data_IF_455804645581
#
_entry.id   IF_455804645581
#
_cell.length_a   1.000
_cell.length_b   1.000
_cell.length_c   1.000
_cell.angle_alpha   90.00
_cell.angle_beta   90.00
_cell.angle_gamma   90.00
#
_symmetry.space_group_name_H-M   'P 1'
#
loop_
_entity.id
_entity.type
_entity.pdbx_description
1 polymer ?
#
# COMPACT_ATOMS: atom_id res chain seq x y z
N UNK A 1 17.31 63.79 45.43
CA UNK A 1 15.92 63.50 44.83
C UNK A 1 15.19 62.96 44.44
N UNK A 2 14.45 62.25 44.95
CA UNK A 2 13.48 62.45 45.74
C UNK A 2 12.35 61.32 46.08
N UNK A 3 12.47 60.85 47.24
CA UNK A 3 11.51 60.55 48.56
C UNK A 3 10.04 59.51 47.57
N UNK A 4 9.72 58.52 48.23
CA UNK A 4 9.46 58.47 49.82
C UNK A 4 8.36 57.34 50.12
N UNK A 5 9.26 56.55 51.30
CA UNK A 5 8.66 55.24 52.17
C UNK A 5 7.27 54.52 51.95
N UNK A 6 7.80 52.83 51.71
CA UNK A 6 7.81 52.25 52.58
C UNK A 6 6.07 51.63 53.26
N UNK A 7 6.24 50.44 53.57
CA UNK A 7 5.71 49.44 54.62
C UNK A 7 4.36 48.72 54.33
N UNK A 8 4.26 47.76 54.01
CA UNK A 8 4.10 46.95 54.91
C UNK A 8 2.54 46.49 55.58
N UNK A 9 2.23 45.14 55.13
CA UNK A 9 1.15 44.40 55.74
C UNK A 9 -0.11 44.65 56.58
N UNK A 10 -0.92 43.48 55.78
CA UNK A 10 -2.26 42.67 56.46
C UNK A 10 -3.56 43.50 57.06
N UNK A 11 -5.03 43.16 56.18
CA UNK A 11 -5.50 42.52 57.09
C UNK A 11 -6.98 42.03 55.66
N UNK A 12 -7.50 40.97 56.19
CA UNK A 12 -8.54 40.24 55.67
C UNK A 12 -10.17 41.37 55.16
N UNK A 13 -10.86 40.87 54.45
CA UNK A 13 -11.99 40.98 54.22
C UNK A 13 -12.18 39.37 53.34
N UNK A 14 -12.99 38.87 53.43
CA UNK A 14 -13.61 37.58 52.58
C UNK A 14 -15.17 37.91 51.40
N UNK A 15 -15.15 37.49 50.50
CA UNK A 15 -16.44 37.15 50.08
C UNK A 15 -16.24 36.02 48.98
N UNK A 16 -17.09 34.99 49.62
CA UNK A 16 -16.86 33.64 48.46
C UNK A 16 -18.08 33.88 47.48
N UNK A 17 -17.93 33.63 46.41
CA UNK A 17 -18.83 33.22 45.68
C UNK A 17 -18.37 32.05 44.30
N UNK A 18 -19.42 30.85 44.81
CA UNK A 18 -19.71 30.00 43.92
C UNK A 18 -19.33 29.22 42.58
N UNK A 19 -19.13 28.06 42.37
CA UNK A 19 -18.61 27.16 41.89
C UNK A 19 -20.21 27.02 40.33
N UNK A 20 -19.47 27.42 39.60
CA UNK A 20 -19.68 26.54 38.61
C UNK A 20 -18.66 25.55 37.57
N UNK A 21 -18.76 24.50 38.03
CA UNK A 21 -19.50 23.27 37.77
C UNK A 21 -19.75 23.62 35.71
N UNK A 22 -19.35 24.41 34.67
CA UNK A 22 -19.85 24.03 33.65
C UNK A 22 -18.31 23.17 33.03
N UNK A 23 -19.02 21.89 33.40
CA UNK A 23 -18.77 20.35 32.74
C UNK A 23 -19.06 20.89 31.59
N UNK A 24 -19.14 22.25 30.70
CA UNK A 24 -18.97 21.97 29.25
C UNK A 24 -17.89 21.04 28.54
N UNK A 25 -18.65 19.54 28.33
CA UNK A 25 -18.05 18.54 27.51
C UNK A 25 -18.07 19.17 26.42
N UNK A 26 -16.64 19.77 25.55
CA UNK A 26 -16.80 19.69 24.58
C UNK A 26 -17.79 18.74 23.58
N UNK A 27 -18.10 19.30 22.23
CA UNK A 27 -19.24 18.57 21.78
C UNK A 27 -18.24 17.73 21.50
N UNK A 28 -18.52 16.10 21.48
CA UNK A 28 -17.57 15.14 21.14
C UNK A 28 -17.08 15.11 19.98
N UNK A 29 -16.14 15.70 19.14
CA UNK A 29 -15.89 15.48 17.94
C UNK A 29 -16.17 14.33 17.20
N UNK A 30 -16.41 14.80 16.29
CA UNK A 30 -17.02 13.76 14.92
C UNK A 30 -15.57 12.25 15.66
N UNK A 31 -16.50 11.32 15.23
CA UNK A 31 -15.28 10.22 15.68
C UNK A 31 -14.19 9.57 14.82
N UNK A 32 -13.10 9.45 14.94
CA UNK A 32 -11.63 9.50 13.96
C UNK A 32 -11.75 8.12 13.85
N UNK A 33 -10.84 7.93 12.27
CA UNK A 33 -10.82 6.77 12.12
C UNK A 33 -8.90 7.50 11.12
N UNK A 34 -8.43 6.82 12.04
CA UNK A 34 -6.67 6.94 11.98
C UNK A 34 -5.98 5.77 10.83
N UNK A 35 -5.71 6.45 9.55
CA UNK A 35 -4.91 5.71 8.82
C UNK A 35 -3.10 5.51 8.88
N UNK A 36 -2.52 4.57 9.21
CA UNK A 36 -1.16 4.41 9.54
C UNK A 36 -0.47 3.58 8.09
N UNK A 37 -0.28 4.47 7.18
CA UNK A 37 0.36 3.85 5.98
C UNK A 37 1.86 4.19 5.61
N UNK A 38 2.66 3.20 4.76
CA UNK A 38 3.79 3.47 4.15
C UNK A 38 4.11 4.36 3.11
N UNK A 39 5.03 4.95 2.83
CA UNK A 39 5.00 5.97 1.51
C UNK A 39 4.70 5.86 -0.05
N UNK A 40 4.23 4.14 0.04
CA UNK A 40 4.24 3.68 -1.42
C UNK A 40 2.63 4.44 -2.25
N UNK A 41 2.76 5.17 -3.04
CA UNK A 41 1.76 5.18 -3.75
C UNK A 41 0.57 4.32 -4.13
N UNK A 42 1.13 3.26 -4.17
CA UNK A 42 0.36 1.90 -3.93
C UNK A 42 -1.04 1.80 -3.15
N UNK A 43 -0.43 1.78 -2.09
CA UNK A 43 -0.80 1.79 -1.04
C UNK A 43 -2.50 2.40 -0.61
N UNK A 44 -1.94 4.19 -1.57
CA UNK A 44 -3.09 5.32 -1.18
C UNK A 44 -3.95 4.81 -2.06
N UNK A 45 -3.66 4.00 -2.80
CA UNK A 45 -4.66 3.86 -4.30
C UNK A 45 -6.32 3.02 -4.23
N UNK A 46 -5.70 2.19 -3.24
CA UNK A 46 -6.99 1.25 -2.42
C UNK A 46 -7.55 1.94 -1.70
N UNK A 47 -6.70 2.64 -0.50
CA UNK A 47 -6.95 2.79 0.52
C UNK A 47 -7.78 3.76 0.73
N UNK A 48 -7.62 5.40 -0.15
CA UNK A 48 -8.33 6.32 -0.92
C UNK A 48 -9.96 5.96 -0.69
N UNK A 49 -10.09 4.73 -0.97
CA UNK A 49 -11.44 4.33 -1.24
C UNK A 49 -12.40 4.35 0.13
N UNK A 50 -11.67 3.76 0.73
CA UNK A 50 -11.78 2.74 2.01
C UNK A 50 -12.20 4.24 2.98
N UNK A 51 -10.90 5.22 2.59
CA UNK A 51 -10.60 6.87 3.37
C UNK A 51 -12.34 7.60 3.02
N UNK A 52 -12.44 7.34 1.64
CA UNK A 52 -13.94 8.43 0.95
C UNK A 52 -15.05 7.70 1.84
N UNK A 53 -15.90 6.41 1.75
CA UNK A 53 -16.53 6.01 2.50
C UNK A 53 -16.87 6.18 3.65
N UNK A 54 -15.64 5.80 4.75
CA UNK A 54 -15.72 6.17 6.02
C UNK A 54 -15.59 7.24 6.04
N UNK A 55 -15.29 8.83 5.21
CA UNK A 55 -15.50 9.78 5.41
C UNK A 55 -16.61 10.44 5.58
N UNK A 56 -17.96 9.91 4.97
CA UNK A 56 -19.58 9.90 5.35
C UNK A 56 -19.65 10.10 6.83
N UNK A 57 -19.05 9.49 7.98
CA UNK A 57 -19.47 9.36 9.39
C UNK A 57 -18.22 9.89 9.72
N UNK A 58 -17.37 9.38 9.59
CA UNK A 58 -15.88 9.82 10.39
C UNK A 58 -15.12 10.94 10.10
N UNK A 59 -14.29 11.32 11.16
CA UNK A 59 -13.06 12.63 10.49
C UNK A 59 -12.06 11.39 10.22
N UNK A 60 -11.60 11.78 9.02
CA UNK A 60 -10.38 10.72 8.61
C UNK A 60 -8.91 11.53 8.57
N UNK A 61 -7.83 10.82 9.48
CA UNK A 61 -6.73 11.53 9.73
C UNK A 61 -5.68 10.37 9.05
N UNK A 62 -4.91 10.54 8.36
CA UNK A 62 -3.61 9.82 7.91
C UNK A 62 -2.61 9.90 8.33
N UNK A 63 -1.88 9.16 9.20
CA UNK A 63 -0.23 9.39 9.20
C UNK A 63 0.75 8.25 8.19
N UNK A 64 1.67 9.19 7.61
CA UNK A 64 2.77 8.49 6.92
C UNK A 64 3.80 8.90 6.62
N UNK A 65 5.10 8.09 5.83
CA UNK A 65 6.26 9.10 5.77
C UNK A 65 5.92 10.48 4.71
N UNK A 66 6.66 12.07 5.02
CA UNK A 66 5.99 12.84 4.47
C UNK A 66 5.82 13.43 2.66
N UNK A 67 7.16 12.13 2.58
CA UNK A 67 7.05 12.07 1.07
C UNK A 67 5.47 10.72 0.41
N UNK A 68 5.06 11.24 0.93
CA UNK A 68 3.21 10.34 0.58
C UNK A 68 2.41 11.61 0.71
N UNK A 69 2.29 12.59 0.94
CA UNK A 69 1.50 13.81 1.23
C UNK A 69 0.56 13.90 -0.07
N UNK A 70 1.04 13.88 -1.02
CA UNK A 70 0.86 13.95 -2.52
C UNK A 70 -0.51 12.71 -2.77
N UNK A 71 -0.12 11.84 -1.93
CA UNK A 71 -1.08 10.64 -2.12
C UNK A 71 -2.41 10.72 -1.33
N UNK A 72 -2.15 11.62 -0.53
CA UNK A 72 -3.51 11.47 0.36
C UNK A 72 -4.71 11.67 0.11
N UNK A 73 -5.78 11.35 0.81
CA UNK A 73 -7.29 11.43 -0.13
C UNK A 73 -7.92 12.97 0.38
N UNK A 74 -7.96 14.02 -0.30
CA UNK A 74 -8.93 14.77 -0.03
C UNK A 74 -9.66 15.32 0.99
N UNK A 75 -10.78 13.97 1.72
CA UNK A 75 -11.14 14.11 3.01
C UNK A 75 -10.40 14.08 3.86
N UNK A 76 -8.89 13.72 3.83
CA UNK A 76 -8.41 13.74 5.04
C UNK A 76 -7.35 14.33 5.35
N UNK A 77 -7.34 14.97 6.82
CA UNK A 77 -5.93 15.76 7.56
C UNK A 77 -4.10 14.55 7.37
N UNK A 78 -3.63 15.14 6.82
CA UNK A 78 -2.07 14.51 6.70
C UNK A 78 -1.35 14.73 7.66
N UNK A 79 -0.58 13.89 8.40
CA UNK A 79 0.29 14.08 9.48
C UNK A 79 1.35 13.32 9.17
N UNK A 80 2.41 14.16 9.02
CA UNK A 80 4.13 13.20 8.67
C UNK A 80 4.52 12.87 9.69
N UNK A 81 5.00 11.83 9.82
CA UNK A 81 5.91 10.49 10.54
C UNK A 81 7.14 10.83 10.32
N UNK A 82 7.53 11.44 9.12
CA UNK A 82 9.00 11.90 8.75
C UNK A 82 9.08 13.26 8.34
N UNK A 83 10.54 14.00 8.45
CA UNK A 83 10.04 15.27 8.47
C UNK A 83 10.25 15.76 6.25
N UNK A 84 9.86 16.57 6.12
CA UNK A 84 9.35 16.73 4.29
C UNK A 84 10.38 16.08 3.78
N UNK A 85 12.02 16.30 3.64
CA UNK A 85 12.21 15.99 2.91
C UNK A 85 13.50 14.30 3.21
N UNK A 86 12.78 14.15 4.02
CA UNK A 86 13.14 12.82 4.56
C UNK A 86 12.89 11.57 3.75
N UNK A 87 13.11 10.75 3.04
CA UNK A 87 13.06 9.50 2.06
C UNK A 87 13.52 8.47 2.82
N UNK A 88 14.09 8.56 3.93
CA UNK A 88 14.73 7.03 4.18
C UNK A 88 14.17 6.05 4.40
N UNK A 89 12.66 6.21 4.72
CA UNK A 89 11.30 5.22 4.52
C UNK A 89 11.69 4.77 3.03
N UNK A 90 11.65 5.16 2.16
CA UNK A 90 11.37 4.89 0.64
C UNK A 90 12.74 4.05 0.21
N UNK A 91 14.19 4.73 1.12
CA UNK A 91 15.08 4.06 0.64
C UNK A 91 14.90 2.69 1.31
N UNK A 92 14.70 2.82 2.40
CA UNK A 92 14.62 1.31 3.41
C UNK A 92 13.44 0.35 2.62
N UNK A 93 12.53 0.31 2.06
CA UNK A 93 11.93 0.10 1.76
C UNK A 93 12.43 -0.25 0.26
N UNK A 94 12.79 0.36 -1.00
CA UNK A 94 13.88 -0.18 -1.86
C UNK A 94 15.19 -1.39 -1.39
N UNK A 95 15.60 -1.01 -0.03
CA UNK A 95 17.00 -1.73 0.12
C UNK A 95 16.52 -3.42 0.20
N UNK A 96 14.99 -3.56 1.16
CA UNK A 96 14.44 -4.56 1.74
C UNK A 96 13.89 -5.64 0.58
N UNK A 97 13.48 -4.78 -0.50
CA UNK A 97 12.54 -5.27 -1.85
C UNK A 97 14.19 -5.98 -2.43
N UNK A 98 15.42 -5.39 -2.78
CA UNK A 98 16.26 -5.87 -3.40
C UNK A 98 16.42 -6.97 -2.81
N UNK A 99 17.02 -6.94 -1.41
CA UNK A 99 17.40 -8.50 -0.64
C UNK A 99 16.49 -9.51 -1.36
N UNK A 100 15.05 -8.88 -0.69
CA UNK A 100 14.06 -9.99 -1.12
C UNK A 100 13.56 -10.21 -2.22
N UNK A 101 14.49 -9.88 -3.20
CA UNK A 101 14.66 -10.50 -4.71
C UNK A 101 15.37 -12.14 -4.67
N UNK A 102 15.92 -12.60 -3.72
CA UNK A 102 16.67 -13.27 -3.86
C UNK A 102 15.96 -14.78 -4.30
N UNK A 103 16.15 -15.89 -4.16
CA UNK A 103 15.82 -17.50 -5.01
C UNK A 103 15.64 -17.58 -6.49
N UNK A 104 15.42 -18.41 -6.42
CA UNK A 104 15.50 -18.64 -7.95
C UNK A 104 14.69 -20.67 -8.27
N UNK A 105 13.69 -20.78 -7.09
CA UNK A 105 12.98 -22.10 -7.64
C UNK A 105 11.95 -22.01 -7.98
N UNK A 106 11.39 -23.24 -8.93
CA UNK A 106 10.51 -22.83 -9.55
C UNK A 106 8.98 -23.28 -9.20
N UNK A 107 9.40 -23.64 -7.77
CA UNK A 107 8.11 -23.65 -7.34
C UNK A 107 7.90 -22.29 -6.50
N UNK A 108 6.43 -22.22 -6.95
CA UNK A 108 6.11 -20.31 -6.22
C UNK A 108 6.29 -20.32 -4.33
N UNK A 109 6.05 -21.25 -3.99
CA UNK A 109 6.24 -21.46 -2.49
C UNK A 109 7.83 -21.37 -1.70
N UNK A 110 8.35 -22.17 -2.35
CA UNK A 110 9.59 -22.52 -2.15
C UNK A 110 10.57 -21.31 -2.30
N UNK A 111 10.36 -20.46 -3.80
CA UNK A 111 10.88 -19.07 -3.98
C UNK A 111 10.67 -17.94 -3.11
N UNK A 112 9.17 -18.54 -2.18
CA UNK A 112 8.87 -17.79 -1.33
C UNK A 112 9.74 -17.63 -0.14
N UNK A 113 10.06 -18.61 0.44
CA UNK A 113 10.16 -19.17 1.50
C UNK A 113 11.76 -18.94 1.53
N UNK A 114 12.75 -19.09 -0.13
CA UNK A 114 14.24 -18.53 0.07
C UNK A 114 14.20 -17.59 0.08
N UNK A 115 13.14 -16.58 0.22
CA UNK A 115 13.52 -15.02 -0.75
C UNK A 115 13.76 -14.51 0.76
N UNK A 116 12.37 -15.04 1.97
CA UNK A 116 12.25 -15.17 3.25
C UNK A 116 13.59 -15.07 4.28
N UNK A 117 14.19 -16.53 4.16
CA UNK A 117 14.56 -16.96 4.26
C UNK A 117 16.51 -16.02 4.11
N UNK A 118 16.80 -15.64 3.14
CA UNK A 118 17.73 -14.59 2.92
C UNK A 118 17.40 -13.16 3.22
N UNK A 119 16.33 -12.74 3.15
CA UNK A 119 15.91 -11.63 3.99
C UNK A 119 15.88 -11.59 5.23
N UNK A 120 15.60 -12.30 5.94
CA UNK A 120 15.63 -12.30 7.66
C UNK A 120 17.05 -12.34 7.87
N UNK A 121 18.45 -13.17 7.20
CA UNK A 121 19.76 -12.93 7.35
C UNK A 121 20.57 -12.47 6.68
N UNK A 122 19.58 -11.41 5.57
CA UNK A 122 20.32 -10.26 5.09
C UNK A 122 20.07 -8.68 5.39
N UNK A 123 18.69 -7.87 5.80
CA UNK A 123 18.20 -7.28 5.73
C UNK A 123 18.79 -6.43 6.92
N UNK A 124 19.48 -6.89 7.73
CA UNK A 124 19.90 -5.84 8.61
C UNK A 124 21.30 -5.32 8.19
N UNK A 125 22.38 -6.01 7.56
CA UNK A 125 22.89 -5.51 6.89
C UNK A 125 23.48 -4.98 6.10
N UNK A 126 22.45 -5.27 5.08
CA UNK A 126 21.86 -4.15 3.60
C UNK A 126 21.53 -2.68 4.51
N UNK A 127 20.67 -2.61 5.41
CA UNK A 127 20.41 -1.32 5.82
C UNK A 127 21.68 -0.75 6.65
N UNK A 128 21.99 -1.68 7.51
CA UNK A 128 23.59 -1.19 7.99
C UNK A 128 24.11 -0.19 6.47
N UNK A 129 24.64 -0.40 5.99
CA UNK A 129 25.18 -0.11 5.06
C UNK A 129 24.55 0.99 4.18
N UNK A 130 23.34 0.91 3.87
CA UNK A 130 22.13 1.94 3.60
C UNK A 130 22.51 3.19 4.67
N UNK A 131 22.38 3.23 5.83
CA UNK A 131 22.07 3.66 6.99
C UNK A 131 23.23 3.72 8.18
N UNK A 132 24.41 3.59 7.44
CA UNK A 132 25.63 3.61 8.53
C UNK A 132 25.51 4.55 9.87
N UNK A 133 25.21 5.78 9.71
CA UNK A 133 24.81 6.83 10.68
C UNK A 133 23.73 6.45 11.70
N UNK A 134 22.69 5.91 11.17
CA UNK A 134 21.73 5.10 12.43
C UNK A 134 22.23 3.98 12.97
N UNK A 135 22.85 3.31 12.17
CA UNK A 135 23.59 1.55 13.34
C UNK A 135 24.39 2.72 14.14
N UNK A 136 25.31 3.38 13.27
CA UNK A 136 26.82 3.49 14.64
C UNK A 136 26.27 4.50 15.64
N UNK A 137 25.09 4.94 15.56
CA UNK A 137 24.17 5.77 16.57
C UNK A 137 23.41 4.38 17.33
N UNK A 138 23.33 2.97 17.29
CA UNK A 138 22.95 2.38 18.13
C UNK A 138 21.24 2.49 17.53
N UNK A 139 20.83 3.48 16.78
CA UNK A 139 19.48 3.19 16.74
C UNK A 139 18.69 2.54 15.96
N UNK A 140 19.96 1.92 14.92
CA UNK A 140 19.36 0.71 13.95
C UNK A 140 18.31 1.08 12.93
N UNK A 141 17.62 0.05 13.32
CA UNK A 141 15.89 0.17 12.50
C UNK A 141 14.86 1.35 12.89
N UNK A 142 15.05 1.52 14.64
CA UNK A 142 14.28 3.09 15.15
C UNK A 142 14.60 3.97 14.67
N UNK A 143 15.70 4.17 14.10
CA UNK A 143 16.07 5.39 13.55
C UNK A 143 15.60 5.83 11.79
N UNK A 144 15.05 4.62 11.76
CA UNK A 144 14.78 4.94 9.99
C UNK A 144 13.01 4.69 10.03
N UNK A 145 12.19 4.75 11.18
CA UNK A 145 10.73 4.41 11.38
C UNK A 145 10.00 6.54 11.51
N UNK A 146 11.07 6.93 11.98
CA UNK A 146 10.85 8.32 11.93
C UNK A 146 11.01 9.17 12.96
N UNK A 147 11.58 10.56 13.21
CA UNK A 147 11.20 11.23 14.28
C UNK A 147 10.69 10.67 15.69
N UNK A 148 11.29 10.54 16.22
CA UNK A 148 10.76 9.97 17.53
C UNK A 148 9.87 10.80 18.63
N UNK A 149 9.58 11.88 18.63
CA UNK A 149 8.56 12.81 18.60
C UNK A 149 7.41 12.55 17.90
N UNK A 150 7.37 12.19 16.82
CA UNK A 150 6.13 12.08 16.04
C UNK A 150 5.85 10.65 16.20
N UNK A 151 6.74 9.87 16.32
CA UNK A 151 6.05 8.46 16.58
C UNK A 151 5.09 8.55 17.80
N UNK A 152 6.10 9.31 19.00
CA UNK A 152 4.95 9.25 20.43
C UNK A 152 3.88 10.25 20.02
N UNK A 153 4.27 10.86 18.78
CA UNK A 153 2.62 12.15 18.56
C UNK A 153 1.43 10.85 18.19
N UNK A 154 2.19 10.27 16.98
CA UNK A 154 0.91 9.06 16.91
C UNK A 154 0.98 8.04 18.29
N UNK A 155 1.55 7.38 18.61
CA UNK A 155 1.39 7.00 19.49
C UNK A 155 0.31 7.34 20.77
N UNK A 156 0.22 8.56 21.28
CA UNK A 156 -0.60 9.46 22.36
C UNK A 156 -1.89 9.84 21.12
N UNK A 157 -1.94 10.14 19.76
CA UNK A 157 -3.37 10.31 19.29
C UNK A 157 -4.17 9.16 18.96
N UNK A 158 -3.56 7.70 18.89
CA UNK A 158 -4.36 6.73 18.35
C UNK A 158 -4.91 6.71 19.98
N UNK A 159 -4.53 6.74 21.48
CA UNK A 159 -5.27 6.35 22.51
C UNK A 159 -6.67 7.43 23.04
N UNK A 160 -6.90 8.50 21.92
CA UNK A 160 -7.32 9.60 22.10
C UNK A 160 -8.84 8.80 22.19
N UNK A 161 -10.15 9.40 23.01
CA UNK A 161 -11.07 9.30 22.92
C UNK A 161 -12.20 8.89 21.44
N UNK A 162 -11.81 10.20 21.12
CA UNK A 162 -12.54 10.14 19.82
C UNK A 162 -11.70 9.40 18.72
N UNK A 163 -10.78 8.08 18.90
CA UNK A 163 -10.20 7.21 17.98
C UNK A 163 -11.67 6.24 17.91
N UNK A 164 -12.03 6.28 17.01
CA UNK A 164 -12.86 5.33 16.58
C UNK A 164 -12.76 3.73 16.35
N UNK A 165 -11.29 4.00 15.04
CA UNK A 165 -10.62 2.58 14.29
C UNK A 165 -9.20 2.82 14.57
N UNK A 166 -8.19 2.46 14.81
CA UNK A 166 -7.01 2.73 13.48
C UNK A 166 -7.18 1.63 12.59
N UNK A 167 -6.50 1.78 10.98
CA UNK A 167 -6.73 1.46 10.25
C UNK A 167 -4.97 1.36 9.78
N UNK A 168 -4.47 0.02 9.19
CA UNK A 168 -3.22 0.05 9.43
C UNK A 168 -2.44 -0.83 8.37
N UNK A 169 -1.26 -0.69 7.58
CA UNK A 169 -1.09 -1.71 6.61
C UNK A 169 0.31 -2.80 7.16
N UNK A 170 -0.14 -4.32 6.73
CA UNK A 170 0.09 -5.22 7.76
C UNK A 170 1.51 -5.70 7.37
N UNK A 171 2.02 -4.70 5.98
CA UNK A 171 3.12 -5.18 5.44
C UNK A 171 4.49 -4.62 5.57
N UNK A 172 4.82 -3.79 6.36
CA UNK A 172 5.47 -2.09 6.20
C UNK A 172 5.83 -2.19 8.31
N UNK A 173 6.39 -1.53 7.88
CA UNK A 173 7.57 -1.15 8.97
C UNK A 173 7.15 -0.53 10.58
N UNK A 174 5.56 0.13 10.17
CA UNK A 174 4.66 0.60 11.26
C UNK A 174 4.19 -0.76 11.41
N UNK A 175 3.93 -1.88 11.35
CA UNK A 175 3.30 -2.90 11.93
C UNK A 175 3.11 -3.16 13.62
N UNK A 176 4.41 -2.47 14.62
CA UNK A 176 4.11 -1.86 15.28
C UNK A 176 2.86 -1.27 16.16
N UNK A 177 2.58 -0.89 15.38
CA UNK A 177 1.12 -0.04 15.35
C UNK A 177 -0.17 -0.38 16.29
N UNK A 178 -0.40 -1.85 15.29
CA UNK A 178 -1.53 -2.66 15.87
C UNK A 178 -0.79 -3.36 17.04
N UNK A 179 -0.13 -3.67 17.62
CA UNK A 179 0.62 -4.06 18.67
C UNK A 179 -0.17 -2.55 20.00
N UNK A 180 0.88 -1.36 19.52
CA UNK A 180 0.21 -0.89 20.44
C UNK A 180 -1.19 -0.34 20.81
N UNK A 181 -1.93 -0.53 19.54
CA UNK A 181 -3.25 -0.56 19.96
C UNK A 181 -3.84 -2.02 20.68
N UNK A 182 -3.67 -3.15 21.05
CA UNK A 182 -3.58 -4.14 21.43
C UNK A 182 -3.15 -4.24 22.78
N UNK A 183 -2.46 -3.70 23.26
CA UNK A 183 -1.88 -3.08 24.60
C UNK A 183 -2.80 -2.08 25.32
N UNK A 184 -3.13 -1.18 24.50
CA UNK A 184 -3.79 0.01 25.23
C UNK A 184 -5.26 -0.05 24.87
N UNK A 185 -5.85 -0.89 24.13
CA UNK A 185 -7.46 -1.25 23.99
C UNK A 185 -8.33 -0.09 22.97
N UNK A 186 -7.46 0.00 21.73
CA UNK A 186 -7.82 1.03 20.77
C UNK A 186 -8.20 0.00 19.70
N UNK A 187 -9.50 -0.28 19.27
CA UNK A 187 -9.78 -1.52 17.90
C UNK A 187 -9.26 -0.90 16.62
N UNK A 188 -8.19 -2.13 16.33
CA UNK A 188 -7.50 -1.73 14.95
C UNK A 188 -8.00 -2.89 14.09
N UNK A 189 -7.76 -2.61 12.94
CA UNK A 189 -7.78 -3.47 11.89
C UNK A 189 -7.01 -3.29 10.88
N UNK A 190 -6.37 -4.24 10.28
CA UNK A 190 -4.90 -4.48 9.38
C UNK A 190 -5.29 -5.17 8.51
N UNK A 191 -4.96 -4.36 7.31
CA UNK A 191 -4.99 -4.58 5.67
C UNK A 191 -3.85 -5.38 5.54
N UNK A 192 -3.78 -6.77 4.76
CA UNK A 192 -3.04 -7.30 3.92
C UNK A 192 -3.47 -7.42 2.42
N UNK A 193 -2.59 -6.46 1.89
CA UNK A 193 -2.54 -6.85 0.52
C UNK A 193 -1.57 -7.63 -0.63
N UNK A 194 -1.09 -8.15 0.61
CA UNK A 194 0.06 -9.51 -0.21
C UNK A 194 -0.11 -10.96 0.20
N UNK A 195 -0.31 -12.25 -0.25
CA UNK A 195 -0.50 -13.25 0.09
C UNK A 195 1.09 -13.76 0.56
N UNK A 196 2.40 -13.09 0.52
CA UNK A 196 3.94 -14.02 0.81
C UNK A 196 3.88 -13.73 2.47
N UNK A 197 2.95 -12.96 3.03
CA UNK A 197 3.12 -12.94 4.80
C UNK A 197 2.23 -14.05 5.44
N UNK A 198 2.58 -15.33 4.53
CA UNK A 198 1.84 -16.68 4.69
C UNK A 198 1.88 -16.75 6.15
N UNK A 199 0.87 -16.39 6.58
CA UNK A 199 0.46 -16.75 7.98
C UNK A 199 1.03 -18.11 8.83
N UNK A 200 2.26 -17.92 9.61
CA UNK A 200 2.84 -18.54 10.66
C UNK A 200 2.13 -18.32 11.74
N UNK A 201 0.84 -18.59 12.22
CA UNK A 201 0.67 -18.72 13.57
C UNK A 201 1.34 -17.78 14.80
N UNK A 202 2.78 -18.48 14.14
CA UNK A 202 3.82 -17.47 15.30
C UNK A 202 3.92 -16.29 14.93
N UNK A 203 4.03 -15.52 13.67
CA UNK A 203 3.85 -14.43 13.11
C UNK A 203 2.81 -13.25 13.49
N UNK A 204 1.87 -14.05 14.37
CA UNK A 204 0.49 -13.13 14.49
C UNK A 204 0.82 -11.56 15.17
N UNK A 205 2.31 -11.88 15.92
CA UNK A 205 2.14 -10.60 16.75
C UNK A 205 3.70 -9.94 17.04
N UNK A 206 4.89 -10.40 15.96
CA UNK A 206 6.46 -10.52 16.21
C UNK A 206 6.75 -9.63 15.53
N UNK A 207 5.67 -7.95 16.55
CA UNK A 207 7.01 -6.54 15.70
C UNK A 207 6.90 -6.28 17.17
N UNK A 208 7.76 -6.15 17.77
CA UNK A 208 8.05 -5.26 19.16
C UNK A 208 7.30 -4.32 19.19
N UNK A 209 6.35 -4.19 20.20
CA UNK A 209 5.96 -2.49 20.46
C UNK A 209 6.77 -1.30 20.64
N UNK A 210 8.38 -1.55 21.14
CA UNK A 210 9.10 -1.03 21.72
C UNK A 210 10.19 -0.57 20.70
N UNK A 211 9.32 0.25 19.74
CA UNK A 211 10.07 0.88 18.38
C UNK A 211 10.65 2.37 18.78
N UNK A 212 10.56 2.59 20.08
CA UNK A 212 11.45 3.63 20.63
C UNK A 212 12.34 3.12 21.85
N UNK A 213 13.26 3.76 22.00
CA UNK A 213 14.36 3.63 23.16
C UNK A 213 14.12 4.39 24.40
N UNK A 214 13.45 4.02 25.32
CA UNK A 214 13.52 4.68 26.33
C UNK A 214 11.97 5.08 26.19
N UNK A 215 10.58 4.65 26.07
CA UNK A 215 9.12 4.64 25.92
C UNK A 215 8.96 5.89 27.06
N UNK A 216 8.34 6.85 26.66
CA UNK A 216 7.39 7.29 27.69
C UNK A 216 6.10 6.93 28.47
N UNK A 217 5.96 6.55 29.56
CA UNK A 217 4.58 6.51 30.25
C UNK A 217 3.48 6.90 29.82
N UNK A 218 2.83 6.28 28.80
CA UNK A 218 1.21 6.55 28.66
C UNK A 218 0.69 6.75 29.76
N UNK A 219 0.04 7.99 30.10
CA UNK A 219 -0.83 8.00 31.26
C UNK A 219 -2.40 7.61 31.03
N UNK A 220 -2.86 6.83 31.88
CA UNK A 220 -4.49 6.25 32.22
C UNK A 220 -5.48 7.62 31.02
N UNK A 221 -5.46 7.46 29.95
CA UNK A 221 -6.18 8.20 28.80
C UNK A 221 -7.62 8.28 29.42
N UNK A 222 -8.34 9.24 29.87
CA UNK A 222 -9.93 9.56 30.42
C UNK A 222 -10.70 8.79 29.12
N UNK A 223 -11.67 7.98 29.72
CA UNK A 223 -12.41 7.08 28.46
C UNK A 223 -11.86 6.28 27.53
N UNK A 224 -10.65 5.51 27.75
CA UNK A 224 -10.13 4.56 27.41
C UNK A 224 -11.17 3.01 28.01
N UNK A 225 -10.99 2.08 27.14
CA UNK A 225 -11.75 1.10 27.58
C UNK A 225 -11.40 -0.10 28.80
N UNK A 226 -11.87 -0.17 29.99
CA UNK A 226 -11.10 -0.60 31.04
C UNK A 226 -11.38 -2.59 30.95
N UNK A 227 -11.74 -2.91 30.06
CA UNK A 227 -11.61 -4.42 29.43
C UNK A 227 -10.86 -4.23 27.89
N UNK A 228 -9.71 -3.72 27.88
CA UNK A 228 -8.83 -3.87 26.82
C UNK A 228 -8.59 -5.58 25.66
N UNK A 229 -8.89 -6.21 26.61
CA UNK A 229 -8.87 -8.35 26.29
C UNK A 229 -9.64 -8.06 25.20
N UNK A 230 -10.81 -7.64 25.29
CA UNK A 230 -11.74 -7.79 24.73
C UNK A 230 -12.19 -6.78 22.95
N UNK A 231 -11.28 -5.52 23.37
CA UNK A 231 -11.61 -4.88 22.37
C UNK A 231 -11.02 -5.60 20.82
N UNK A 232 -11.66 -5.07 19.43
CA UNK A 232 -11.46 -6.03 18.56
C UNK A 232 -10.45 -5.60 17.66
N UNK A 233 -9.40 -6.71 16.85
CA UNK A 233 -8.48 -6.62 16.74
C UNK A 233 -8.84 -7.50 15.13
N UNK A 234 -8.64 -7.14 13.97
CA UNK A 234 -8.67 -7.97 12.60
C UNK A 234 -7.67 -7.73 11.84
N UNK A 235 -7.68 -9.14 11.03
CA UNK A 235 -6.88 -9.11 9.70
C UNK A 235 -7.80 -9.11 8.26
N UNK A 236 -8.02 -8.13 7.05
CA UNK A 236 -8.40 -7.91 5.97
C UNK A 236 -7.52 -8.46 5.29
N UNK A 237 -7.68 -9.39 4.53
CA UNK A 237 -6.90 -10.07 3.35
C UNK A 237 -7.82 -8.93 2.18
N UNK A 238 -7.05 -8.29 1.50
CA UNK A 238 -7.44 -7.34 0.89
C UNK A 238 -6.94 -7.91 -0.58
N UNK A 239 -6.53 -9.31 -1.12
CA UNK A 239 -5.85 -9.57 -2.55
C UNK A 239 -7.07 -10.75 -2.67
N UNK A 240 -7.00 -11.32 -3.97
CA UNK A 240 -8.07 -11.93 -5.18
C UNK A 240 -7.55 -13.47 -4.46
N UNK A 241 -8.96 -14.09 -3.83
CA UNK A 241 -8.83 -15.37 -3.07
C UNK A 241 -8.20 -16.48 -3.94
N UNK A 242 -7.94 -16.69 -5.21
CA UNK A 242 -6.98 -17.44 -6.06
C UNK A 242 -6.10 -16.62 -5.73
N UNK A 243 -5.42 -15.83 -5.15
CA UNK A 243 -3.77 -15.99 -4.75
C UNK A 243 -3.66 -16.12 -3.52
N UNK A 244 -4.14 -16.80 -3.08
CA UNK A 244 -4.17 -17.64 -1.63
C UNK A 244 -3.23 -18.84 -2.22
N UNK A 245 -1.80 -19.23 -1.10
CA UNK A 245 -1.61 -20.77 -1.52
C UNK A 245 -2.49 -21.49 -0.91
N UNK A 246 -3.18 -21.72 0.38
CA UNK A 246 -3.78 -22.20 1.21
C UNK A 246 -5.50 -21.68 1.10
N UNK A 247 -6.24 -22.97 1.77
CA UNK A 247 -7.45 -22.93 0.97
C UNK A 247 -8.19 -21.41 1.84
N UNK A 248 -9.31 -20.74 1.64
CA UNK A 248 -9.88 -19.61 2.26
C UNK A 248 -9.87 -19.49 3.77
N UNK A 249 -10.26 -21.30 4.19
CA UNK A 249 -10.87 -21.51 5.11
C UNK A 249 -9.74 -21.55 6.31
N UNK A 250 -8.68 -21.37 5.88
CA UNK A 250 -7.48 -21.54 6.37
C UNK A 250 -6.45 -20.43 7.26
N UNK A 251 -7.36 -19.30 7.12
CA UNK A 251 -6.41 -17.91 7.49
C UNK A 251 -7.29 -17.40 8.41
N UNK A 252 -6.67 -16.35 9.47
CA UNK A 252 -7.08 -16.21 10.38
C UNK A 252 -7.33 -14.61 9.94
N UNK A 253 -8.69 -14.23 9.94
CA UNK A 253 -9.45 -13.03 9.65
C UNK A 253 -10.70 -12.70 8.94
N UNK A 254 -10.23 -11.87 7.79
CA UNK A 254 -11.56 -11.67 6.78
C UNK A 254 -10.61 -11.65 5.66
N UNK A 255 -11.37 -12.54 4.27
CA UNK A 255 -10.78 -13.13 3.09
C UNK A 255 -11.94 -11.40 2.56
N UNK A 256 -11.72 -10.44 2.51
CA UNK A 256 -12.53 -9.25 1.75
C UNK A 256 -12.13 -9.27 0.31
N UNK A 257 -10.88 -10.19 -0.33
CA UNK A 257 -11.15 -10.05 -1.37
C UNK A 257 -10.33 -8.12 -1.89
N UNK A 258 -10.24 -7.86 -2.91
CA UNK A 258 -9.51 -7.06 -3.94
C UNK A 258 -10.61 -5.76 -3.70
N UNK A 259 -9.74 -4.87 -3.51
CA UNK A 259 -10.13 -3.48 -2.99
C UNK A 259 -10.49 -1.73 -4.32
N UNK A 260 -11.12 -2.96 -4.68
CA UNK A 260 -11.76 -2.50 -6.42
C UNK A 260 -13.01 -1.18 -6.46
N UNK A 261 -12.88 0.02 -7.12
CA UNK A 261 -14.22 0.89 -6.68
C UNK A 261 -15.44 0.18 -7.87
N UNK A 262 -16.67 0.90 -6.81
CA UNK A 262 -17.83 -0.17 -7.15
C UNK A 262 -18.62 0.61 -8.95
N UNK A 263 -18.06 1.83 -8.74
CA UNK A 263 -18.27 2.52 -10.38
C UNK A 263 -17.25 2.37 -11.64
N UNK A 264 -16.25 1.39 -11.17
CA UNK A 264 -15.21 0.48 -12.20
C UNK A 264 -13.82 1.66 -12.28
N UNK A 265 -13.64 2.25 -13.09
CA UNK A 265 -12.58 3.38 -13.38
C UNK A 265 -13.02 4.61 -11.76
N UNK A 266 -12.12 4.72 -11.11
CA UNK A 266 -12.16 5.87 -9.98
C UNK A 266 -12.13 7.20 -11.02
N UNK A 267 -12.74 8.13 -10.46
CA UNK A 267 -12.99 9.39 -11.32
C UNK A 267 -11.88 10.19 -11.20
N UNK A 268 -11.38 10.14 -10.57
CA UNK A 268 -9.77 11.14 -10.39
C UNK A 268 -9.04 10.80 -11.85
N UNK A 269 -8.95 8.89 -11.91
CA UNK A 269 -8.21 8.09 -12.86
C UNK A 269 -9.15 8.58 -14.01
N UNK A 270 -10.13 8.62 -14.22
CA UNK A 270 -10.79 8.75 -15.21
C UNK A 270 -10.84 10.26 -16.26
N UNK A 271 -10.96 11.41 -15.27
CA UNK A 271 -10.26 13.06 -15.44
C UNK A 271 -8.91 13.15 -15.97
N UNK A 272 -8.15 12.36 -14.59
CA UNK A 272 -6.84 12.40 -15.47
C UNK A 272 -6.33 12.09 -17.01
N UNK A 273 -7.13 10.85 -17.20
CA UNK A 273 -6.92 10.34 -18.76
C UNK A 273 -7.68 10.94 -19.70
N UNK A 274 -8.69 11.92 -19.49
CA UNK A 274 -9.50 12.46 -20.22
C UNK A 274 -8.84 13.94 -20.65
N UNK A 275 -7.84 14.63 -19.51
CA UNK A 275 -7.54 15.34 -19.41
C UNK A 275 -5.98 15.27 -20.15
N UNK A 276 -5.27 14.04 -20.73
CA UNK A 276 -4.06 13.59 -21.28
C UNK A 276 -3.94 13.43 -22.57
N UNK A 277 -2.78 13.66 -23.09
CA UNK A 277 -2.61 13.58 -24.72
C UNK A 277 -2.45 11.81 -25.06
N UNK A 278 -2.15 11.08 -23.66
CA UNK A 278 -2.42 9.39 -23.68
C UNK A 278 -3.64 9.32 -24.72
N UNK A 279 -4.85 9.63 -24.18
CA UNK A 279 -5.89 9.11 -24.47
C UNK A 279 -5.99 9.37 -25.74
N UNK A 280 -5.37 10.82 -26.51
CA UNK A 280 -5.48 10.66 -27.74
C UNK A 280 -4.67 9.64 -28.75
N UNK A 281 -3.13 9.51 -27.85
CA UNK A 281 -2.62 8.30 -28.22
C UNK A 281 -2.91 6.96 -28.73
N UNK A 282 -3.61 7.32 -27.64
CA UNK A 282 -4.84 5.39 -27.74
C UNK A 282 -5.52 5.49 -28.50
N UNK A 283 -6.40 6.36 -28.96
CA UNK A 283 -7.62 6.70 -29.86
C UNK A 283 -7.65 6.63 -31.10
N UNK A 284 -6.49 7.25 -31.37
CA UNK A 284 -5.66 7.55 -32.85
C UNK A 284 -4.43 6.30 -33.53
N UNK A 285 -4.80 5.63 -32.62
CA UNK A 285 -3.99 3.67 -33.55
C UNK A 285 -5.13 2.85 -34.15
N UNK A 286 -4.34 2.25 -35.00
CA UNK A 286 -5.66 1.27 -35.43
C UNK A 286 -5.06 -0.43 -34.95
N UNK A 287 -4.23 -0.15 -34.23
CA UNK A 287 -3.71 -1.24 -33.55
C UNK A 287 -3.60 -1.60 -32.02
N UNK A 288 -3.70 -2.54 -31.22
CA UNK A 288 -3.73 -2.77 -30.17
C UNK A 288 -3.02 -2.28 -29.59
N UNK A 289 -3.02 -1.54 -28.25
CA UNK A 289 -2.00 -1.57 -27.36
C UNK A 289 -1.47 -2.66 -26.28
N UNK A 290 -0.07 -3.16 -26.02
CA UNK A 290 0.39 -3.74 -25.12
C UNK A 290 0.83 -2.42 -23.68
N UNK A 291 0.16 -2.67 -22.73
CA UNK A 291 0.93 -1.95 -21.99
C UNK A 291 1.82 -2.53 -21.37
N UNK A 292 2.76 -1.98 -20.34
CA UNK A 292 3.87 -2.45 -19.57
C UNK A 292 3.69 -1.48 -18.68
N UNK A 293 3.81 -2.14 -17.22
CA UNK A 293 4.45 -1.31 -15.84
C UNK A 293 4.94 -2.56 -15.00
N UNK A 294 6.42 -1.68 -14.32
CA UNK A 294 6.95 -2.41 -13.34
C UNK A 294 6.36 -1.97 -11.79
N UNK A 295 5.59 -1.00 -11.74
CA UNK A 295 5.14 -0.51 -10.31
C UNK A 295 6.02 0.65 -10.01
N UNK A 296 5.74 0.91 -9.17
CA UNK A 296 6.85 2.35 -8.59
C UNK A 296 8.19 2.17 -7.78
N UNK A 297 7.98 0.61 -7.34
CA UNK A 297 9.57 0.46 -6.79
C UNK A 297 10.47 -0.24 -7.37
N UNK A 298 10.65 -0.35 -8.54
CA UNK A 298 11.43 -0.53 -9.69
C UNK A 298 12.71 0.25 -10.11
N UNK A 299 12.34 1.84 -9.71
CA UNK A 299 12.38 2.91 -10.66
C UNK A 299 14.01 2.95 -10.26
N UNK A 300 14.89 3.15 -11.47
CA UNK A 300 16.02 3.22 -11.31
C UNK A 300 16.92 1.89 -10.91
N UNK A 301 16.70 0.93 -11.09
CA UNK A 301 16.96 -0.20 -10.52
C UNK A 301 17.85 -0.81 -11.99
N UNK A 302 18.95 -1.31 -11.76
CA UNK A 302 19.65 -1.60 -12.61
C UNK A 302 19.07 -2.64 -13.46
N UNK A 303 18.52 -3.76 -13.04
CA UNK A 303 17.23 -4.66 -13.78
C UNK A 303 16.80 -4.14 -14.68
N UNK A 304 16.17 -2.65 -14.85
CA UNK A 304 15.01 -2.19 -15.92
C UNK A 304 15.96 -1.99 -17.07
N UNK A 305 17.13 -1.74 -17.02
CA UNK A 305 17.87 -1.54 -17.93
C UNK A 305 18.30 -2.72 -18.88
N UNK A 306 18.24 -3.74 -17.92
CA UNK A 306 18.52 -4.92 -18.76
C UNK A 306 17.06 -5.50 -19.42
N UNK A 307 16.04 -5.37 -18.96
CA UNK A 307 14.92 -5.51 -19.02
C UNK A 307 13.94 -5.36 -20.27
N UNK A 308 14.10 -3.74 -20.14
CA UNK A 308 13.32 -2.77 -20.74
C UNK A 308 13.38 -3.00 -22.43
N UNK A 309 15.09 -3.09 -22.90
CA UNK A 309 15.28 -2.97 -24.61
C UNK A 309 14.46 -4.64 -24.92
N UNK A 310 14.90 -5.38 -23.86
CA UNK A 310 13.92 -6.79 -24.37
C UNK A 310 12.78 -6.49 -24.30
N UNK A 311 12.02 -6.01 -24.08
CA UNK A 311 10.74 -5.45 -24.09
C UNK A 311 9.90 -4.83 -25.09
N UNK A 312 10.63 -3.56 -24.76
CA UNK A 312 10.12 -2.42 -25.53
C UNK A 312 10.79 -2.69 -27.03
N UNK A 313 11.52 -3.09 -27.20
CA UNK A 313 12.33 -3.04 -28.71
C UNK A 313 12.42 -4.34 -29.42
N UNK A 314 12.98 -5.31 -29.09
CA UNK A 314 13.09 -6.90 -29.20
C UNK A 314 11.57 -7.39 -29.49
N UNK A 315 10.95 -7.90 -28.85
CA UNK A 315 9.93 -8.04 -28.31
C UNK A 315 8.98 -7.03 -29.32
N UNK A 316 9.24 -6.15 -29.43
CA UNK A 316 8.29 -4.94 -30.34
C UNK A 316 8.00 -5.90 -31.74
N UNK A 317 6.55 -5.16 -31.96
CA UNK A 317 5.96 -5.72 -33.21
C UNK A 317 5.66 -4.43 -33.46
N UNK A 318 5.58 -3.65 -34.06
CA UNK A 318 4.86 -2.43 -34.39
C UNK A 318 4.27 -2.40 -35.28
N UNK A 319 4.29 -3.39 -36.24
CA UNK A 319 3.06 -3.94 -37.70
C UNK A 319 1.84 -4.67 -36.77
N UNK A 320 2.06 -5.00 -35.61
CA UNK A 320 0.86 -5.81 -35.12
C UNK A 320 0.45 -4.96 -33.90
N UNK A 321 1.25 -4.62 -32.96
CA UNK A 321 0.59 -3.75 -31.88
C UNK A 321 1.47 -2.67 -31.64
N UNK A 322 1.13 -2.05 -30.51
CA UNK A 322 1.77 -0.64 -30.04
C UNK A 322 2.17 -0.64 -28.52
N UNK A 323 3.44 -0.41 -28.50
CA UNK A 323 4.02 -0.54 -27.08
C UNK A 323 3.57 1.43 -25.95
N UNK A 324 3.17 0.65 -24.99
CA UNK A 324 2.70 1.96 -24.18
C UNK A 324 3.21 1.73 -22.49
N UNK A 325 4.56 1.90 -22.29
CA UNK A 325 5.59 1.86 -21.15
C UNK A 325 4.89 2.86 -20.46
N UNK A 326 4.59 2.67 -18.94
CA UNK A 326 4.72 3.40 -17.98
C UNK A 326 5.67 3.33 -16.58
N UNK A 327 6.82 4.30 -16.49
CA UNK A 327 7.40 4.16 -14.90
C UNK A 327 8.92 5.18 -15.82
N UNK A 328 9.52 4.93 -14.76
CA UNK A 328 11.26 5.35 -15.10
C UNK A 328 12.33 4.62 -16.91
N UNK A 329 12.54 5.40 -17.62
CA UNK A 329 13.02 4.84 -18.69
C UNK A 329 14.54 4.84 -18.55
N UNK A 330 15.23 3.87 -19.17
CA UNK A 330 17.25 3.81 -18.66
C UNK A 330 17.27 5.28 -19.47
N UNK A 331 18.69 5.74 -19.03
CA UNK A 331 19.64 6.50 -19.48
C UNK A 331 19.87 6.07 -21.44
N UNK A 332 19.14 7.03 -22.49
CA UNK A 332 19.50 6.64 -23.72
C UNK A 332 18.50 5.49 -24.36
N UNK A 333 17.56 5.35 -23.60
CA UNK A 333 16.42 5.02 -23.90
C UNK A 333 15.21 5.97 -24.21
N UNK A 334 14.67 5.88 -25.07
CA UNK A 334 13.24 6.61 -25.32
C UNK A 334 12.85 6.29 -27.01
N UNK A 335 11.70 7.30 -27.19
CA UNK A 335 10.91 7.31 -28.27
C UNK A 335 12.46 8.12 -29.32
N UNK A 336 12.43 6.97 -30.75
CA UNK A 336 12.57 7.66 -31.51
C UNK A 336 12.29 8.19 -32.46
N UNK A 337 12.94 9.23 -33.88
CA UNK A 337 12.24 9.66 -34.36
C UNK A 337 11.16 8.80 -35.28
N UNK A 338 9.64 9.03 -35.59
CA UNK A 338 9.40 8.14 -36.52
C UNK A 338 8.66 7.19 -35.83
N UNK A 339 8.83 6.63 -34.49
CA UNK A 339 8.33 5.55 -33.79
C UNK A 339 7.04 6.04 -32.73
N UNK A 340 6.75 7.12 -33.21
CA UNK A 340 5.75 7.91 -31.77
C UNK A 340 4.39 7.37 -32.29
N UNK A 341 4.21 6.75 -33.70
CA UNK A 341 2.67 6.26 -33.41
C UNK A 341 3.07 5.15 -32.79
N UNK A 342 4.35 4.13 -32.42
CA UNK A 342 4.44 2.73 -31.93
C UNK A 342 4.31 2.65 -30.79
N UNK A 343 5.16 3.14 -30.42
CA UNK A 343 5.71 3.60 -29.16
C UNK A 343 5.61 4.88 -27.74
N UNK A 344 4.80 4.49 -27.11
CA UNK A 344 4.69 5.82 -26.39
C UNK A 344 5.19 5.41 -24.64
N UNK A 345 6.07 7.04 -24.09
CA UNK A 345 6.55 6.69 -23.31
C UNK A 345 5.80 7.21 -21.67
N UNK A 346 5.67 7.37 -20.62
CA UNK A 346 4.78 8.10 -19.60
C UNK A 346 5.58 7.76 -18.61
N UNK A 347 5.76 8.54 -17.63
CA UNK A 347 6.37 8.39 -15.96
C UNK A 347 5.27 8.45 -14.99
N UNK A 348 3.79 8.15 -15.48
CA UNK A 348 2.88 7.46 -14.68
C UNK A 348 1.95 7.61 -15.66
N UNK A 349 0.76 6.58 -15.00
CA UNK A 349 -0.57 6.75 -16.41
C UNK A 349 -1.49 6.68 -15.40
N UNK A 350 -2.66 6.87 -15.70
CA UNK A 350 -4.19 6.83 -14.86
C UNK A 350 -4.39 4.97 -15.15
N UNK A 351 -4.05 3.88 -14.47
CA UNK A 351 -3.96 2.12 -14.45
C UNK A 351 -4.90 2.16 -14.73
N UNK A 352 -6.12 2.37 -13.99
CA UNK A 352 -7.42 1.76 -14.06
C UNK A 352 -7.98 2.42 -14.96
N UNK A 353 -7.71 3.50 -15.64
CA UNK A 353 -8.60 3.86 -16.88
C UNK A 353 -7.92 3.23 -17.84
N UNK A 354 -6.69 3.48 -18.02
CA UNK A 354 -5.73 2.00 -19.35
C UNK A 354 -6.12 0.61 -19.66
N UNK A 355 -6.47 0.25 -18.45
CA UNK A 355 -6.94 -0.75 -18.39
C UNK A 355 -8.07 -1.13 -18.51
N UNK A 356 -9.19 -0.43 -18.65
CA UNK A 356 -10.83 -0.13 -19.09
C UNK A 356 -10.28 0.02 -19.99
N UNK A 357 -9.54 0.56 -20.73
CA UNK A 357 -9.41 0.66 -22.46
C UNK A 357 -9.72 0.02 -23.16
N UNK A 358 -10.49 -0.35 -24.11
CA UNK A 358 -10.57 -1.28 -25.04
C UNK A 358 -9.86 -1.67 -25.81
N UNK A 359 -8.79 -0.56 -26.78
CA UNK A 359 -7.54 -0.64 -27.44
C UNK A 359 -6.48 -1.47 -26.66
N UNK A 360 -6.37 -1.26 -25.15
CA UNK A 360 -5.31 -2.11 -24.73
C UNK A 360 -6.08 -3.13 -24.65
N UNK A 361 -5.31 -4.20 -24.99
CA UNK A 361 -5.45 -5.39 -25.19
C UNK A 361 -4.85 -6.81 -24.36
N UNK A 362 -3.42 -6.01 -23.38
CA UNK A 362 -2.75 -6.92 -22.31
C UNK A 362 -1.73 -6.33 -21.27
N UNK A 363 -1.60 -6.14 -20.60
CA UNK A 363 -0.55 -5.99 -19.55
C UNK A 363 0.69 -7.05 -19.75
N UNK A 364 1.80 -6.61 -19.65
CA UNK A 364 2.79 -6.88 -19.03
C UNK A 364 3.04 -6.63 -17.63
N UNK A 365 3.49 -7.02 -16.35
CA UNK A 365 3.37 -6.51 -15.40
C UNK A 365 4.25 -7.06 -14.49
N UNK A 366 4.96 -6.60 -13.33
CA UNK A 366 5.94 -6.81 -12.42
C UNK A 366 4.89 -8.26 -11.41
N UNK A 367 3.28 -8.12 -11.87
CA UNK A 367 2.50 -9.09 -10.89
C UNK A 367 2.38 -8.65 -9.25
N UNK A 368 2.60 -7.78 -9.07
CA UNK A 368 1.93 -7.10 -7.81
C UNK A 368 0.45 -7.06 -7.34
N UNK A 369 0.53 -7.79 -6.49
CA UNK A 369 -1.26 -8.01 -6.08
C UNK A 369 -2.33 -6.77 -6.72
N UNK A 370 -1.96 -5.51 -6.66
CA UNK A 370 -3.05 -4.70 -6.98
C UNK A 370 -2.93 -4.50 -8.68
N UNK A 371 -1.96 -4.71 -9.18
CA UNK A 371 -2.06 -4.68 -10.52
C UNK A 371 -2.32 -6.05 -11.20
N UNK A 372 -2.49 -7.06 -10.55
CA UNK A 372 -3.18 -8.50 -10.83
C UNK A 372 -4.53 -8.14 -11.02
N UNK A 373 -4.82 -7.62 -9.91
CA UNK A 373 -6.41 -7.88 -9.48
C UNK A 373 -7.04 -6.76 -10.65
N UNK A 374 -6.52 -5.28 -10.92
CA UNK A 374 -7.25 -3.90 -11.80
C UNK A 374 -6.92 -5.46 -13.39
N UNK A 375 -6.11 -5.55 -13.67
CA UNK A 375 -5.93 -6.70 -15.07
C UNK A 375 -7.14 -7.44 -15.28
N UNK A 376 -7.00 -8.15 -13.88
CA UNK A 376 -8.36 -8.97 -14.26
C UNK A 376 -9.55 -8.47 -14.15
N UNK A 377 -9.93 -7.97 -13.18
CA UNK A 377 -11.16 -6.97 -12.82
C UNK A 377 -11.50 -6.34 -14.49
N UNK A 378 -10.66 -5.69 -15.56
CA UNK A 378 -10.60 -5.35 -16.31
C UNK A 378 -10.68 -6.58 -17.39
N UNK A 379 -10.65 -7.52 -17.38
CA UNK A 379 -10.45 -8.99 -18.37
C UNK A 379 -9.51 -9.07 -19.52
N UNK A 380 -8.42 -8.22 -19.07
CA UNK A 380 -6.89 -8.16 -19.72
C UNK A 380 -6.13 -9.12 -19.37
N UNK A 381 -5.44 -10.20 -20.52
CA UNK A 381 -4.71 -10.74 -20.26
C UNK A 381 -3.58 -10.71 -19.69
N UNK A 382 -2.95 -11.01 -18.59
CA UNK A 382 -1.54 -10.66 -18.42
C UNK A 382 -0.36 -11.23 -18.72
N UNK A 383 1.34 -11.13 -19.39
CA UNK A 383 1.90 -11.41 -19.09
C UNK A 383 2.68 -11.39 -18.17
N UNK A 384 3.03 -11.95 -17.69
CA UNK A 384 4.05 -11.61 -16.10
C UNK A 384 5.26 -12.02 -15.94
N UNK A 385 5.54 -11.16 -15.49
CA UNK A 385 7.71 -10.64 -15.49
C UNK A 385 7.69 -10.39 -14.00
N UNK A 386 8.06 -10.79 -12.76
CA UNK A 386 7.66 -10.85 -11.87
C UNK A 386 9.31 -10.54 -11.29
N UNK A 387 9.69 -9.38 -10.36
CA UNK A 387 10.91 -9.15 -9.45
C UNK A 387 11.65 -9.75 -8.83
N UNK A 388 10.92 -9.56 -7.53
CA UNK A 388 10.79 -9.61 -6.12
C UNK A 388 9.50 -10.07 -5.33
N UNK A 389 9.47 -10.72 -4.19
CA UNK A 389 8.81 -11.39 -3.43
C UNK A 389 7.59 -11.66 -3.76
N UNK A 390 6.37 -11.00 -3.71
CA UNK A 390 5.47 -11.66 -4.09
C UNK A 390 4.63 -12.08 -5.73
N UNK A 391 5.18 -11.45 -6.55
CA UNK A 391 4.96 -11.15 -7.35
C UNK A 391 5.87 -12.37 -8.16
N UNK A 392 6.26 -13.11 -7.56
CA UNK A 392 6.94 -14.36 -8.63
C UNK A 392 5.38 -15.55 -8.18
N UNK A 393 4.85 -15.58 -6.55
CA UNK A 393 3.94 -16.30 -6.24
C UNK A 393 3.04 -15.93 -7.29
N UNK A 394 2.36 -14.67 -7.35
CA UNK A 394 1.51 -14.06 -8.14
C UNK A 394 1.37 -14.78 -9.61
N UNK A 395 2.48 -13.92 -10.15
CA UNK A 395 2.84 -14.42 -11.82
C UNK A 395 2.41 -15.73 -12.20
N UNK A 396 2.79 -16.78 -11.15
CA UNK A 396 2.64 -18.16 -11.46
C UNK A 396 1.68 -18.67 -11.19
N UNK A 397 0.90 -18.19 -10.17
CA UNK A 397 -0.53 -18.18 -9.54
C UNK A 397 -1.40 -17.61 -11.31
N UNK A 398 -1.56 -16.55 -11.48
CA UNK A 398 -2.07 -15.72 -12.78
C UNK A 398 -1.73 -16.66 -14.01
N UNK A 399 -0.87 -17.44 -14.41
CA UNK A 399 -0.67 -18.24 -15.22
C UNK A 399 -1.38 -19.83 -14.98
N UNK A 400 -1.55 -20.41 -13.67
CA UNK A 400 -2.01 -21.66 -12.96
C UNK A 400 -3.69 -21.41 -13.35
N UNK A 401 -4.52 -20.60 -13.16
CA UNK A 401 -6.02 -19.61 -12.82
C UNK A 401 -6.48 -19.17 -14.26
N UNK A 402 -5.11 -19.49 -15.27
CA UNK A 402 -5.31 -18.73 -16.94
C UNK A 402 -5.86 -17.86 -16.71
N UNK A 403 -5.14 -16.93 -16.27
CA UNK A 403 -5.39 -15.22 -16.69
C UNK A 403 -3.98 -14.84 -17.25
N UNK A 404 -3.08 -14.79 -17.39
CA UNK A 404 -1.49 -15.19 -18.05
C UNK A 404 -1.11 -16.05 -19.53
N UNK A 405 -0.46 -15.43 -20.64
CA UNK A 405 -0.33 -16.27 -21.55
C UNK A 405 1.38 -16.74 -20.89
N UNK A 406 1.88 -16.03 -19.86
CA UNK A 406 3.43 -16.80 -19.86
C UNK A 406 3.69 -15.77 -18.58
N UNK A 407 4.93 -16.15 -17.53
CA UNK A 407 5.88 -15.79 -16.74
C UNK A 407 7.25 -15.87 -16.74
N UNK A 408 7.07 -14.56 -17.14
CA UNK A 408 9.12 -14.82 -17.85
C UNK A 408 9.35 -14.36 -16.37
N UNK A 409 10.59 -15.36 -16.56
CA UNK A 409 11.50 -15.23 -14.81
C UNK A 409 12.73 -13.98 -15.52
N UNK A 410 12.57 -13.03 -14.19
CA UNK A 410 14.02 -11.84 -15.34
C UNK A 410 14.92 -12.09 -15.35
N UNK A 411 15.52 -13.18 -15.07
CA UNK A 411 16.78 -13.82 -15.22
C UNK A 411 17.03 -14.68 -16.02
N UNK A 412 16.15 -14.99 -16.94
CA UNK A 412 15.99 -16.56 -17.87
C UNK A 412 15.40 -16.30 -19.48
N UNK A 413 14.49 -15.41 -18.98
CA UNK A 413 13.33 -15.14 -20.40
C UNK A 413 14.24 -14.50 -21.67
N UNK A 414 14.22 -14.87 -22.68
CA UNK A 414 14.65 -14.56 -24.32
C UNK A 414 13.25 -13.46 -24.62
N UNK A 415 13.65 -12.37 -25.55
CA UNK A 415 12.69 -11.53 -26.32
C UNK A 415 11.39 -12.05 -27.04
N UNK A 416 11.73 -13.14 -27.47
CA UNK A 416 11.04 -14.34 -28.49
C UNK A 416 9.93 -15.33 -27.35
N UNK A 417 9.93 -15.37 -26.35
CA UNK A 417 9.06 -15.54 -25.11
C UNK A 417 8.38 -14.60 -25.23
N UNK A 418 8.78 -13.53 -24.86
CA UNK A 418 8.14 -12.33 -24.86
C UNK A 418 6.81 -12.00 -25.92
N UNK A 419 7.90 -12.24 -27.12
CA UNK A 419 7.09 -11.71 -28.29
C UNK A 419 6.11 -12.88 -28.59
N UNK A 420 5.87 -14.03 -28.30
CA UNK A 420 5.04 -15.17 -28.28
C UNK A 420 4.06 -14.91 -27.25
N UNK A 421 4.13 -14.44 -25.94
CA UNK A 421 3.39 -14.42 -24.82
C UNK A 421 2.12 -13.28 -25.10
N UNK A 422 3.05 -11.78 -25.84
CA UNK A 422 1.89 -11.30 -26.30
C UNK A 422 1.35 -11.44 -27.42
N UNK A 423 1.90 -12.00 -28.29
CA UNK A 423 0.83 -12.18 -29.43
C UNK A 423 -0.04 -13.74 -29.19
N UNK A 424 -0.21 -14.53 -28.21
CA UNK A 424 -0.60 -15.05 -27.54
C UNK A 424 -2.12 -14.14 -26.85
N UNK A 425 -1.27 -13.31 -26.05
CA UNK A 425 -2.09 -12.76 -25.27
C UNK A 425 -3.51 -12.01 -26.30
N UNK A 426 -2.90 -11.48 -27.35
CA UNK A 426 -3.96 -10.94 -28.28
C UNK A 426 -5.04 -12.11 -28.72
N UNK A 427 -4.60 -12.55 -28.96
CA UNK A 427 -5.52 -13.86 -29.74
C UNK A 427 -5.94 -15.23 -29.21
N UNK A 428 -5.71 -15.32 -27.91
CA UNK A 428 -5.93 -16.58 -27.37
C UNK A 428 -7.86 -16.03 -26.98
N UNK A 429 -8.47 -16.86 -27.59
CA UNK A 429 -9.99 -16.93 -27.13
C UNK A 429 -10.17 -18.04 -25.31
N UNK A 430 -9.49 -18.92 -25.50
CA UNK A 430 -9.42 -19.54 -23.97
C UNK A 430 -8.73 -18.33 -23.26
N UNK A 431 -7.95 -17.58 -22.63
CA UNK A 431 -7.77 -16.56 -21.67
C UNK A 431 -8.59 -15.80 -21.51
N UNK A 432 -9.25 -14.75 -22.79
CA UNK A 432 -10.31 -14.21 -22.72
C UNK A 432 -11.73 -15.14 -22.31
N UNK A 433 -11.75 -15.74 -22.06
CA UNK A 433 -13.06 -16.91 -22.00
C UNK A 433 -12.55 -16.99 -20.19
N UNK A 434 -11.88 -17.68 -19.94
CA UNK A 434 -11.27 -17.34 -18.74
C UNK A 434 -11.21 -16.32 -17.75
N UNK A 435 -11.08 -14.99 -18.57
CA UNK A 435 -11.20 -13.85 -17.74
C UNK A 435 -12.30 -13.47 -17.54
N UNK A 436 -13.24 -13.46 -18.38
CA UNK A 436 -14.90 -13.14 -17.68
C UNK A 436 -14.91 -13.98 -16.57
N UNK A 437 -15.00 -14.86 -16.23
CA UNK A 437 -15.02 -15.40 -15.12
C UNK A 437 -14.27 -14.85 -13.93
N UNK A 438 -12.91 -15.04 -14.31
CA UNK A 438 -12.51 -14.18 -12.91
C UNK A 438 -12.74 -13.10 -12.75
N UNK A 439 -13.00 -12.18 -14.20
CA UNK A 439 -13.09 -10.84 -13.75
C UNK A 439 -14.70 -10.46 -13.11
N UNK A 440 -15.53 -11.43 -13.80
CA UNK A 440 -17.19 -11.68 -12.51
C UNK A 440 -16.19 -12.08 -10.81
N UNK A 441 -15.89 -13.26 -10.77
CA UNK A 441 -15.54 -13.69 -9.43
C UNK A 441 -14.82 -12.87 -8.69
N UNK A 442 -13.83 -11.57 -9.20
CA UNK A 442 -13.37 -10.36 -8.96
C UNK A 442 -13.77 -9.09 -8.24
N UNK A 443 -14.78 -9.01 -9.37
CA UNK A 443 -16.10 -7.95 -9.04
C UNK A 443 -16.95 -8.53 -8.14
N UNK A 444 -17.31 -10.15 -7.64
CA UNK A 444 -18.37 -10.15 -7.18
C UNK A 444 -17.46 -10.37 -5.47
N UNK A 445 -16.38 -10.22 -5.08
CA UNK A 445 -15.49 -9.94 -3.91
C UNK A 445 -16.39 -9.08 -2.99
N UNK A 446 -16.59 -7.90 -3.61
CA UNK A 446 -16.92 -6.41 -3.27
C UNK A 446 -16.17 -6.10 -2.51
N UNK A 447 -14.80 -5.96 -2.11
CA UNK A 447 -13.82 -6.43 -1.55
C UNK A 447 -13.37 -4.72 -0.32
N UNK A 448 -13.90 -4.05 -1.07
CA UNK A 448 -14.23 -2.05 -0.92
C UNK A 448 -15.29 -2.37 0.31
N UNK A 449 -16.08 -2.53 -0.09
CA UNK A 449 -17.27 -2.69 1.37
C UNK A 449 -17.35 -3.86 2.28
N UNK A 450 -16.54 -4.98 2.02
CA UNK A 450 -16.58 -5.76 2.88
C UNK A 450 -15.35 -5.27 4.19
N UNK A 451 -13.89 -4.57 3.63
CA UNK A 451 -13.65 -3.37 4.68
C UNK A 451 -14.18 -2.53 5.33
N UNK A 452 -15.12 -1.77 4.64
CA UNK A 452 -16.13 -0.86 5.54
C UNK A 452 -16.61 -1.45 6.50
N UNK A 453 -17.28 -2.57 6.15
CA UNK A 453 -18.63 -3.27 6.82
C UNK A 453 -17.70 -4.10 8.13
N UNK A 454 -16.58 -3.90 8.17
CA UNK A 454 -15.76 -4.86 8.90
C UNK A 454 -14.99 -3.94 9.89
N UNK A 455 -15.06 -2.77 9.67
CA UNK A 455 -14.31 -1.63 10.19
C UNK A 455 -15.38 -0.91 11.30
N UNK A 456 -16.71 -0.85 10.46
CA UNK A 456 -17.94 -0.47 11.26
C UNK A 456 -18.43 -1.02 12.32
N UNK A 457 -18.24 -2.83 11.47
CA UNK A 457 -18.59 -3.92 12.89
C UNK A 457 -17.22 -3.49 13.94
N UNK A 458 -16.29 -3.90 13.78
CA UNK A 458 -15.17 -3.60 15.05
C UNK A 458 -15.67 -2.01 16.11
N UNK A 459 -16.09 -1.29 15.32
CA UNK A 459 -16.19 0.52 16.10
C UNK A 459 -17.17 -0.23 16.58
N UNK A 460 -18.17 -0.31 16.03
CA UNK A 460 -19.78 -0.61 16.99
C UNK A 460 -19.58 -1.97 18.13
N UNK A 461 -18.76 -2.68 17.95
CA UNK A 461 -17.93 -3.72 18.93
C UNK A 461 -17.63 -3.28 20.05
N UNK A 462 -16.57 -2.19 20.08
CA UNK A 462 -15.72 -1.68 20.53
C UNK A 462 -16.46 -0.36 21.33
N UNK A 463 -17.41 0.24 20.77
CA UNK A 463 -18.39 1.19 21.73
C UNK A 463 -19.22 0.44 22.67
N UNK A 464 -19.41 -0.99 22.86
CA UNK A 464 -20.02 -1.46 24.23
C UNK A 464 -19.04 -2.51 25.49
N UNK A 465 -17.69 -1.92 24.83
CA UNK A 465 -17.05 -2.52 25.98
C UNK A 465 -16.49 -1.18 26.66
N UNK A 466 -16.80 -1.35 28.46
CA UNK A 466 -16.52 -0.64 29.23
C UNK A 466 -15.24 -0.81 29.83
#
# INVERSE_FOLDING_TARGET
>A
MNEVHTNDNATHAGVGTRARDDCASEPAGQPTVVFVLPSDKGHFLYTKHIAKLLSETYAIEVYAPATAADYAPECASFHPLTDANDDRFDRMTKKAMAVASHGSDPDPQKACDEAEAYYKQHIEEALGEEFAAEFASGKGMHGLQGPRENLIALKERVLRPDVALVLWDDAHVYRWIGAHCKEFGVPSLALVPSPLYLWRPEDSHEMNPDNLDDEPKYGEVEGLRVDKARVPHAKCYTLFPRLLPLGADEIPGILAGPILPDEGVPREQAEAFEASDLKRWIEQGERPVVYVCFGSMLRGHPLIEEIWPKIMREAADPGKYRMLYAGWVPPGAGVRPGEEEALRLEAWVPQAAVLAHPTVRCFISHCGASSVNEAIGNGKPIIALPFFHDQRFNGMKVVEMGAATACLMKDDFEPAEAKAAIEEALTSAKVKDNLRGLSEEIKACRGLQKVCDEAERLIAEAKNIK
#
